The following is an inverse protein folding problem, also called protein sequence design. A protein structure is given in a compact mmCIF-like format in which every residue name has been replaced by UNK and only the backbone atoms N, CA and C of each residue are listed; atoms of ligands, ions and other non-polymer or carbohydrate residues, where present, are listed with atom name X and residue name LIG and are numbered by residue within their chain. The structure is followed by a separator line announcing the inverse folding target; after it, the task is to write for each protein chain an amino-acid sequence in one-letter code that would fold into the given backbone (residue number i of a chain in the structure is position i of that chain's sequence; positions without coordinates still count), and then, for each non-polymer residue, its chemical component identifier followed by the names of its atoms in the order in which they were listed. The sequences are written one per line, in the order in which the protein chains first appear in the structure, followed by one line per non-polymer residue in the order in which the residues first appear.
data_IF_972808948122
#
_entry.id   IF_972808948122
#
_cell.length_a   1.000
_cell.length_b   1.000
_cell.length_c   1.000
_cell.angle_alpha   90.00
_cell.angle_beta   90.00
_cell.angle_gamma   90.00
#
_symmetry.space_group_name_H-M   'P 1'
#
loop_
_entity.id
_entity.type
_entity.pdbx_description
1 polymer ?
#
# COMPACT_ATOMS: atom_id res chain seq x y z
N UNK A 1 -6.39 57.62 14.84
CA UNK A 1 -5.24 56.77 15.70
C UNK A 1 -4.02 56.92 15.51
N UNK A 2 -2.92 56.71 16.31
CA UNK A 2 -1.46 56.68 16.69
C UNK A 2 -0.91 55.99 15.54
N UNK A 3 0.58 56.49 15.23
CA UNK A 3 1.25 55.09 13.97
C UNK A 3 1.05 53.91 15.08
N UNK A 4 1.49 53.46 16.53
CA UNK A 4 0.94 52.75 16.93
C UNK A 4 0.04 51.79 16.77
N UNK A 5 -0.91 52.19 16.47
CA UNK A 5 -2.46 51.93 16.86
C UNK A 5 -2.15 51.03 15.59
N UNK A 6 -2.12 52.21 14.57
CA UNK A 6 -1.74 51.54 12.62
C UNK A 6 -0.98 50.35 12.68
N UNK A 7 0.49 50.16 13.31
CA UNK A 7 0.92 49.09 13.28
C UNK A 7 0.57 48.17 13.72
N UNK A 8 -0.38 48.10 14.91
CA UNK A 8 -1.15 47.06 16.02
C UNK A 8 -1.49 46.36 14.78
N UNK A 9 -2.49 47.31 14.15
CA UNK A 9 -3.64 46.18 13.52
C UNK A 9 -3.41 46.09 12.24
N UNK A 10 -1.92 46.71 11.92
CA UNK A 10 -1.29 45.72 10.48
C UNK A 10 -0.81 44.53 11.07
N UNK A 11 -0.08 43.94 11.98
CA UNK A 11 0.37 43.08 12.46
C UNK A 11 -0.47 42.10 12.99
N UNK A 12 -1.84 42.47 13.37
CA UNK A 12 -3.22 42.05 13.60
C UNK A 12 -3.33 40.98 12.59
N UNK A 13 -3.34 41.52 11.33
CA UNK A 13 -4.30 41.46 10.09
C UNK A 13 -3.66 40.36 9.65
N UNK A 14 -2.13 40.38 9.72
CA UNK A 14 -0.79 40.22 9.44
C UNK A 14 -1.33 38.56 9.58
N UNK A 15 -1.22 38.64 11.06
CA UNK A 15 -0.82 37.29 12.19
C UNK A 15 -2.26 36.60 11.76
N UNK A 16 -3.73 37.18 11.93
CA UNK A 16 -4.79 36.27 11.06
C UNK A 16 -4.80 35.72 9.75
N UNK A 17 -3.96 36.44 9.00
CA UNK A 17 -3.98 35.80 7.70
C UNK A 17 -3.13 34.84 7.65
N UNK A 18 -2.64 35.09 7.77
CA UNK A 18 -1.37 33.52 8.46
C UNK A 18 -1.58 32.43 8.64
N UNK A 19 -2.59 32.93 9.85
CA UNK A 19 -2.92 31.48 10.57
C UNK A 19 -3.70 30.99 9.75
N UNK A 20 -5.11 31.59 9.14
CA UNK A 20 -6.14 30.97 8.51
C UNK A 20 -4.68 30.56 6.90
N UNK A 21 -3.73 31.29 6.88
CA UNK A 21 -3.28 30.16 5.10
C UNK A 21 -2.79 29.10 6.09
N UNK A 22 -2.36 28.69 6.86
CA UNK A 22 -1.65 27.25 7.94
C UNK A 22 -3.04 26.28 8.26
N UNK A 23 -3.55 27.00 9.00
CA UNK A 23 -5.24 26.27 8.92
C UNK A 23 -5.57 25.58 8.14
N UNK A 24 -5.63 26.18 6.71
CA UNK A 24 -5.96 25.94 5.53
C UNK A 24 -4.92 24.75 5.08
N UNK A 25 -3.59 24.86 5.01
CA UNK A 25 -2.49 23.72 4.41
C UNK A 25 -2.67 23.11 5.49
N UNK A 26 -2.92 23.31 6.75
CA UNK A 26 -2.68 21.93 7.91
C UNK A 26 -4.25 20.59 7.58
N UNK A 27 -5.46 21.56 7.17
CA UNK A 27 -6.69 20.72 6.83
C UNK A 27 -6.17 20.06 5.52
N UNK A 28 -5.95 20.43 4.93
CA UNK A 28 -5.80 20.01 3.16
C UNK A 28 -4.76 18.79 3.10
N UNK A 29 -3.46 18.92 3.78
CA UNK A 29 -2.88 17.90 4.14
C UNK A 29 -3.08 16.78 4.75
N UNK A 30 -3.67 17.16 5.84
CA UNK A 30 -4.33 15.93 6.87
C UNK A 30 -5.53 15.09 6.18
N UNK A 31 -6.14 15.76 5.46
CA UNK A 31 -7.51 15.32 4.48
C UNK A 31 -6.29 14.34 3.61
N UNK A 32 -5.95 14.67 2.25
CA UNK A 32 -4.86 14.29 1.63
C UNK A 32 -4.01 12.47 1.89
N UNK A 33 -3.34 12.97 3.57
CA UNK A 33 -3.03 12.00 4.04
C UNK A 33 -3.65 10.88 4.57
N UNK A 34 -4.83 11.36 5.15
CA UNK A 34 -6.19 10.19 5.82
C UNK A 34 -6.76 9.93 4.61
N UNK A 35 -6.37 10.16 3.23
CA UNK A 35 -7.42 9.27 1.94
C UNK A 35 -6.12 8.44 1.39
N UNK A 36 -4.36 9.14 1.24
CA UNK A 36 -3.61 8.16 1.16
C UNK A 36 -3.31 6.55 1.93
N UNK A 37 -3.69 6.69 2.96
CA UNK A 37 -3.60 6.30 4.28
C UNK A 37 -5.02 4.96 4.01
N UNK A 38 -6.27 5.46 4.16
CA UNK A 38 -7.49 4.42 3.59
C UNK A 38 -6.88 3.67 2.35
N UNK A 39 -6.72 4.40 1.18
CA UNK A 39 -5.98 3.61 0.19
C UNK A 39 -5.00 2.75 0.40
N UNK A 40 -3.93 2.46 1.29
CA UNK A 40 -2.95 1.79 1.11
C UNK A 40 -3.35 0.49 2.52
N UNK A 41 -4.35 0.89 3.44
CA UNK A 41 -4.61 0.32 4.58
C UNK A 41 -6.01 -0.50 3.91
N UNK A 42 -7.16 -0.35 2.94
CA UNK A 42 -7.46 -1.06 2.05
C UNK A 42 -7.44 -2.19 0.93
N UNK A 43 -6.00 -1.53 0.42
CA UNK A 43 -4.97 -2.68 -0.53
C UNK A 43 -4.48 -3.51 0.05
N UNK A 44 -4.09 -2.92 2.08
CA UNK A 44 -3.17 -3.93 2.77
C UNK A 44 -3.96 -4.99 2.89
N UNK A 45 -5.54 -4.90 3.32
CA UNK A 45 -6.81 -5.14 3.56
C UNK A 45 -7.16 -6.79 2.70
N UNK A 46 -7.50 -5.91 1.31
CA UNK A 46 -8.04 -6.58 0.44
C UNK A 46 -6.73 -7.47 -0.19
N UNK A 47 -5.73 -7.20 -0.10
CA UNK A 47 -4.35 -8.42 -0.61
C UNK A 47 -4.32 -9.36 0.49
N UNK A 48 -4.27 -9.45 1.71
CA UNK A 48 -4.09 -10.28 3.14
C UNK A 48 -5.91 -10.84 3.14
N UNK A 49 -6.78 -10.40 2.53
CA UNK A 49 -7.77 -11.11 2.67
C UNK A 49 -7.52 -12.22 1.01
N UNK A 50 -6.98 -12.26 0.15
CA UNK A 50 -7.11 -12.78 -1.13
C UNK A 50 -5.76 -14.17 -0.63
N UNK A 51 -4.49 -13.61 0.28
CA UNK A 51 -3.79 -14.25 0.73
C UNK A 51 -3.98 -15.11 1.12
N UNK A 52 -5.18 -14.90 2.63
CA UNK A 52 -5.70 -15.93 3.22
C UNK A 52 -6.50 -16.98 2.60
N UNK A 53 -7.33 -16.40 1.89
CA UNK A 53 -7.91 -17.26 0.73
C UNK A 53 -7.44 -18.52 -0.25
N UNK A 54 -6.35 -17.72 -0.94
CA UNK A 54 -5.47 -18.82 -1.94
C UNK A 54 -4.83 -19.46 -0.81
N UNK A 55 -3.79 -19.14 0.12
CA UNK A 55 -3.13 -19.95 0.96
C UNK A 55 -4.42 -21.07 1.66
N UNK A 56 -5.27 -20.85 2.15
CA UNK A 56 -6.36 -22.11 2.55
C UNK A 56 -6.39 -23.12 1.60
N UNK A 57 -6.51 -22.45 0.07
CA UNK A 57 -6.38 -24.01 -0.65
C UNK A 57 -5.32 -23.88 -0.98
N UNK A 58 -4.17 -23.75 -1.09
CA UNK A 58 -3.09 -24.17 -2.05
C UNK A 58 -2.08 -25.13 -0.79
N UNK A 59 -2.50 -24.80 0.56
CA UNK A 59 -1.45 -24.87 1.33
C UNK A 59 -1.15 -26.44 1.00
N UNK A 60 0.19 -26.47 1.20
CA UNK A 60 0.79 -28.31 1.32
C UNK A 60 0.62 -28.60 -0.40
N UNK A 61 1.06 -27.73 -1.16
CA UNK A 61 1.18 -27.95 -2.74
C UNK A 61 1.86 -28.21 -2.51
N UNK A 62 2.39 -28.34 -4.01
CA UNK A 62 4.36 -28.93 -4.14
C UNK A 62 4.56 -27.42 -4.75
N UNK A 63 6.28 -27.12 -4.60
CA UNK A 63 6.40 -26.27 -5.31
C UNK A 63 6.51 -25.89 -6.73
N UNK A 64 6.43 -27.30 -7.61
CA UNK A 64 6.20 -27.52 -8.95
C UNK A 64 4.77 -27.09 -9.48
N UNK A 65 3.59 -27.39 -8.83
CA UNK A 65 2.22 -27.25 -8.96
C UNK A 65 2.12 -25.94 -8.77
N UNK A 66 2.70 -25.29 -7.29
CA UNK A 66 2.38 -23.77 -7.34
C UNK A 66 3.02 -23.09 -8.50
N UNK A 67 3.69 -23.40 -9.13
CA UNK A 67 5.24 -22.28 -10.43
C UNK A 67 4.22 -22.61 -11.40
N UNK A 68 3.43 -23.42 -11.81
CA UNK A 68 2.82 -24.35 -12.84
C UNK A 68 1.64 -23.35 -12.80
N UNK A 69 0.71 -23.14 -11.51
CA UNK A 69 -0.06 -22.82 -11.86
C UNK A 69 -0.05 -21.06 -12.01
N UNK A 70 1.28 -20.49 -11.37
CA UNK A 70 1.47 -18.74 -11.45
C UNK A 70 1.90 -18.67 -12.35
N UNK A 71 2.57 -19.66 -13.42
CA UNK A 71 2.32 -19.27 -15.20
C UNK A 71 1.49 -19.00 -15.96
N UNK A 72 1.03 -20.07 -15.38
CA UNK A 72 -0.44 -20.12 -15.89
C UNK A 72 -1.62 -18.51 -16.20
N UNK A 73 -1.32 -18.55 -15.17
CA UNK A 73 -1.90 -17.17 -14.56
C UNK A 73 -1.26 -15.71 -14.77
N UNK A 74 0.03 -15.81 -14.73
CA UNK A 74 0.51 -14.69 -15.78
C UNK A 74 0.51 -14.43 -17.48
N UNK A 75 0.47 -15.92 -17.98
CA UNK A 75 0.44 -16.13 -19.46
C UNK A 75 -1.08 -15.40 -20.13
N UNK A 76 -2.04 -15.73 -19.09
CA UNK A 76 -3.63 -15.23 -19.36
C UNK A 76 -3.73 -13.84 -19.46
N UNK A 77 -2.75 -13.47 -18.60
CA UNK A 77 -3.06 -12.14 -18.18
C UNK A 77 -2.11 -10.85 -19.44
N UNK A 78 -2.81 -10.96 -20.35
CA UNK A 78 -2.09 -10.05 -21.67
C UNK A 78 -1.55 -8.84 -21.23
N UNK A 79 -2.79 -7.92 -20.54
CA UNK A 79 -2.30 -6.55 -19.90
C UNK A 79 -1.25 -5.99 -19.58
N UNK A 80 -0.95 -6.82 -18.33
CA UNK A 80 0.47 -6.98 -17.53
C UNK A 80 1.31 -7.68 -17.51
N UNK A 81 1.73 -7.21 -17.98
CA UNK A 81 4.16 -8.38 -17.71
C UNK A 81 3.78 -8.51 -16.54
N UNK A 82 3.53 -9.94 -15.97
CA UNK A 82 3.43 -10.22 -14.43
C UNK A 82 4.67 -11.19 -14.40
N UNK A 83 5.27 -10.94 -13.42
CA UNK A 83 7.08 -11.42 -13.35
C UNK A 83 6.61 -12.77 -12.45
N UNK A 84 7.04 -14.04 -12.63
CA UNK A 84 7.42 -15.10 -11.90
C UNK A 84 8.64 -15.22 -11.92
N UNK A 85 9.35 -15.38 -10.17
CA UNK A 85 10.22 -15.60 -9.93
C UNK A 85 10.65 -16.52 -9.00
N UNK A 86 11.39 -17.93 -9.23
CA UNK A 86 12.04 -18.59 -7.91
C UNK A 86 13.51 -18.08 -7.51
N UNK A 87 13.68 -17.63 -5.69
CA UNK A 87 14.29 -17.33 -5.26
C UNK A 87 14.49 -18.09 -4.34
N UNK A 88 15.99 -19.01 -3.98
CA UNK A 88 15.47 -20.09 -2.63
C UNK A 88 14.51 -21.11 -2.62
N UNK A 89 13.68 -20.89 -1.72
CA UNK A 89 12.60 -21.26 -0.96
C UNK A 89 11.19 -20.58 -1.20
N UNK A 90 11.42 -19.87 -1.93
CA UNK A 90 10.65 -18.83 -2.45
C UNK A 90 9.87 -18.78 -4.03
N UNK A 91 8.75 -18.43 -3.93
CA UNK A 91 8.39 -17.80 -5.67
C UNK A 91 7.35 -16.78 -5.29
N UNK A 92 7.81 -15.87 -6.30
CA UNK A 92 7.71 -14.37 -6.33
C UNK A 92 6.59 -14.49 -7.60
N UNK A 93 5.16 -13.81 -7.21
CA UNK A 93 4.05 -13.53 -8.40
C UNK A 93 4.08 -11.98 -7.95
N UNK A 94 4.79 -11.15 -8.82
CA UNK A 94 4.94 -9.76 -9.10
C UNK A 94 5.29 -9.40 -7.58
N UNK A 95 4.64 -8.61 -6.72
CA UNK A 95 5.05 -8.51 -5.07
C UNK A 95 4.65 -9.76 -3.96
N UNK A 96 3.92 -10.31 -4.31
CA UNK A 96 3.30 -11.63 -4.21
C UNK A 96 4.22 -12.52 -3.49
N UNK A 97 4.99 -12.88 -2.12
CA UNK A 97 5.56 -14.06 -1.86
C UNK A 97 5.08 -15.37 -1.44
N UNK A 98 5.15 -16.40 -2.00
CA UNK A 98 4.63 -17.86 -2.12
C UNK A 98 6.06 -18.69 -1.39
N UNK A 99 5.72 -18.87 0.50
CA UNK A 99 6.91 -19.40 0.87
C UNK A 99 6.59 -21.06 0.86
N UNK A 100 7.91 -21.85 0.67
CA UNK A 100 7.97 -23.39 0.68
C UNK A 100 8.74 -23.79 1.92
N UNK A 101 8.52 -24.40 2.33
CA UNK A 101 9.18 -25.87 3.51
C UNK A 101 8.98 -27.03 3.25
N UNK A 102 10.15 -27.82 3.03
CA UNK A 102 10.62 -29.20 2.52
C UNK A 102 9.96 -29.27 0.94
N UNK A 103 9.84 -28.07 0.33
CA UNK A 103 9.04 -28.28 -0.99
C UNK A 103 7.67 -28.27 -1.38
N UNK A 104 6.67 -27.84 -0.14
CA UNK A 104 5.56 -27.63 0.04
C UNK A 104 5.17 -26.31 0.70
N UNK A 105 4.03 -25.62 -0.19
CA UNK A 105 3.58 -24.47 0.22
C UNK A 105 3.24 -24.17 2.02
N UNK A 106 3.56 -23.41 2.42
CA UNK A 106 3.61 -23.44 3.50
C UNK A 106 2.60 -22.04 4.28
N UNK A 107 3.69 -20.81 3.58
CA UNK A 107 2.79 -19.52 3.55
C UNK A 107 2.52 -18.74 2.60
N UNK A 108 1.77 -17.47 2.35
CA UNK A 108 1.65 -16.62 1.31
C UNK A 108 1.69 -15.05 1.81
N UNK A 109 2.69 -14.57 1.38
CA UNK A 109 2.61 -13.08 1.80
C UNK A 109 4.37 -12.93 2.95
N UNK A 110 4.54 -11.54 3.80
CA UNK A 110 5.23 -11.74 4.41
C UNK A 110 5.08 -12.12 5.80
N UNK A 111 4.93 -13.64 6.12
CA UNK A 111 4.68 -14.28 6.85
C UNK A 111 5.28 -15.36 7.16
#
# INVERSE_FOLDING_TARGET
MTKATKAAVVMLAFAVSTSILFAYLWIDRSISLSYARQGEDTAIETVGGLELILEREWLGLRESEVLLKLNAAAEKEVRRKIVVKKEGDAIWFDEVRFNFDQGRLKSIGDK
#
